data_IF_247036667996
#
_entry.id   IF_247036667996
#
_cell.length_a   1.000
_cell.length_b   1.000
_cell.length_c   1.000
_cell.angle_alpha   90.00
_cell.angle_beta   90.00
_cell.angle_gamma   90.00
#
_symmetry.space_group_name_H-M   'P 1'
#
loop_
_entity.id
_entity.type
_entity.pdbx_description
1 polymer ?
#
# COMPACT_ATOMS: atom_id res chain seq x y z
N UNK A 1 1.47 -8.14 32.33
CA UNK A 1 1.66 -7.00 31.42
C UNK A 1 2.69 -5.69 32.17
N UNK A 2 3.89 -5.72 31.35
CA UNK A 2 5.00 -4.57 32.55
C UNK A 2 4.53 -3.28 31.88
N UNK A 3 4.09 -1.81 32.43
CA UNK A 3 3.54 -0.73 32.33
C UNK A 3 4.58 0.23 33.11
N UNK A 4 5.05 0.78 31.68
CA UNK A 4 6.09 1.52 31.89
C UNK A 4 5.78 3.35 31.48
N UNK A 5 6.28 4.26 32.14
CA UNK A 5 5.82 5.50 31.57
C UNK A 5 6.42 6.02 30.54
N UNK A 6 5.79 6.50 29.86
CA UNK A 6 6.49 7.26 28.39
C UNK A 6 7.33 8.32 28.55
N UNK A 7 8.58 8.63 27.93
CA UNK A 7 9.50 9.25 28.22
C UNK A 7 9.75 10.21 28.03
N UNK A 8 9.02 10.42 27.14
CA UNK A 8 8.30 12.07 26.75
C UNK A 8 6.97 12.88 27.02
N UNK A 9 6.00 12.42 27.26
CA UNK A 9 4.79 12.90 27.82
C UNK A 9 4.17 11.97 29.33
N UNK A 10 5.04 11.39 29.59
CA UNK A 10 4.44 10.58 30.99
C UNK A 10 3.58 9.15 30.87
N UNK A 11 3.01 9.67 29.99
CA UNK A 11 1.48 8.78 30.15
C UNK A 11 2.32 7.72 30.58
N UNK A 12 1.57 6.20 30.89
CA UNK A 12 1.68 5.00 30.87
C UNK A 12 1.44 4.52 30.20
N UNK A 13 2.30 3.79 29.55
CA UNK A 13 2.26 2.61 28.05
C UNK A 13 2.62 1.20 28.45
N UNK A 14 2.01 -0.10 27.36
CA UNK A 14 2.51 -0.77 27.98
C UNK A 14 4.13 -0.20 27.14
N UNK A 15 5.21 -1.67 27.68
CA UNK A 15 6.53 -1.73 27.80
C UNK A 15 6.63 -2.33 26.17
N UNK A 16 5.93 -2.81 25.61
CA UNK A 16 6.27 -3.17 24.15
C UNK A 16 5.59 -2.18 23.37
N UNK A 17 5.26 -1.16 23.56
CA UNK A 17 4.36 -0.25 22.63
C UNK A 17 5.71 0.51 21.86
N UNK A 18 5.31 0.43 20.13
CA UNK A 18 6.19 1.06 19.60
C UNK A 18 5.87 2.35 18.90
N UNK A 19 4.74 2.92 19.61
CA UNK A 19 4.27 4.73 18.94
C UNK A 19 3.54 4.49 20.73
N UNK A 20 3.65 5.73 21.19
CA UNK A 20 2.94 6.81 22.11
C UNK A 20 0.93 6.58 22.00
N UNK A 21 0.14 6.61 22.32
CA UNK A 21 -1.07 6.66 22.14
C UNK A 21 -1.44 8.14 22.65
N UNK A 22 -0.75 8.63 23.25
CA UNK A 22 -1.07 10.24 24.27
C UNK A 22 -0.35 10.94 23.58
N UNK A 23 0.82 10.75 22.78
CA UNK A 23 1.79 11.82 22.00
C UNK A 23 2.18 11.55 20.90
N UNK A 24 1.98 10.23 20.17
CA UNK A 24 2.73 9.95 19.01
C UNK A 24 4.24 9.37 18.97
N UNK A 25 4.68 9.80 19.97
CA UNK A 25 6.09 9.32 20.10
C UNK A 25 6.44 8.21 19.66
N UNK A 26 7.47 7.73 18.89
CA UNK A 26 8.09 5.80 18.62
C UNK A 26 8.78 5.84 19.99
N UNK A 27 8.80 4.84 20.25
CA UNK A 27 9.44 3.70 21.22
C UNK A 27 9.34 4.50 22.70
N UNK A 28 8.45 5.00 23.02
CA UNK A 28 8.04 5.72 24.16
C UNK A 28 8.74 5.16 25.71
N UNK A 29 8.93 3.77 25.51
CA UNK A 29 10.14 3.35 26.39
C UNK A 29 11.15 3.22 26.43
N UNK A 30 11.86 3.98 25.36
CA UNK A 30 13.60 3.99 25.64
C UNK A 30 14.14 5.41 25.55
N UNK A 31 14.70 5.83 25.90
CA UNK A 31 15.44 7.19 25.40
C UNK A 31 16.62 7.34 23.86
N UNK A 32 16.12 8.46 23.17
CA UNK A 32 17.22 8.12 22.34
C UNK A 32 18.90 8.46 22.75
N UNK A 33 19.18 8.67 23.84
CA UNK A 33 20.57 8.24 24.46
C UNK A 33 20.53 6.43 24.64
N UNK A 34 19.83 5.70 25.13
CA UNK A 34 19.59 4.86 25.35
C UNK A 34 19.71 3.84 23.99
N UNK A 35 19.17 4.13 22.91
CA UNK A 35 19.50 3.67 21.61
C UNK A 35 20.86 3.81 21.27
N UNK A 36 21.26 5.19 21.30
CA UNK A 36 22.98 5.66 20.93
C UNK A 36 23.71 4.59 21.92
N UNK A 37 23.32 4.56 22.90
CA UNK A 37 24.58 3.71 23.53
C UNK A 37 24.55 2.46 23.14
N UNK A 38 23.29 1.98 23.01
CA UNK A 38 22.72 -0.07 22.53
C UNK A 38 23.82 -0.32 21.28
N UNK A 39 23.42 0.89 20.97
CA UNK A 39 23.93 0.59 18.80
C UNK A 39 25.16 0.57 19.55
N UNK A 40 26.58 1.15 20.40
CA UNK A 40 27.69 1.70 20.44
C UNK A 40 28.32 0.41 20.89
N UNK A 41 27.44 0.12 22.26
CA UNK A 41 28.05 -1.30 22.64
C UNK A 41 27.51 -2.45 21.74
N UNK A 42 26.87 -2.94 20.66
CA UNK A 42 26.53 -3.75 20.04
C UNK A 42 27.92 -4.18 18.76
N UNK A 43 28.41 -2.36 18.05
CA UNK A 43 29.64 -2.00 17.33
C UNK A 43 30.86 -2.30 18.29
N UNK A 44 31.01 -2.58 19.17
CA UNK A 44 32.22 -3.16 20.67
C UNK A 44 32.29 -4.86 20.04
N UNK A 45 31.09 -4.86 20.67
CA UNK A 45 30.88 -6.62 20.76
C UNK A 45 31.29 -7.19 19.42
N UNK A 46 30.99 -6.89 18.56
CA UNK A 46 31.35 -7.06 16.79
C UNK A 46 32.62 -6.67 16.70
N UNK A 47 33.18 -5.31 17.01
CA UNK A 47 34.53 -5.20 16.87
C UNK A 47 35.50 -6.24 17.61
N UNK A 48 35.28 -6.71 19.10
CA UNK A 48 35.76 -7.60 19.88
C UNK A 48 35.62 -9.03 19.49
N UNK A 49 34.54 -9.24 18.97
CA UNK A 49 34.35 -10.78 18.47
C UNK A 49 35.23 -10.59 17.00
N UNK A 50 35.23 -9.64 15.99
CA UNK A 50 35.76 -9.60 15.05
C UNK A 50 37.67 -10.23 15.70
N UNK A 51 38.03 -9.45 16.33
CA UNK A 51 39.60 -9.33 16.98
C UNK A 51 39.79 -10.47 17.43
N UNK A 52 38.64 -11.45 17.80
CA UNK A 52 39.12 -12.98 18.54
C UNK A 52 39.45 -13.89 17.36
N UNK A 53 38.58 -13.26 16.52
CA UNK A 53 38.67 -14.74 15.10
C UNK A 53 39.66 -14.42 13.99
N UNK A 54 40.70 -13.44 14.42
CA UNK A 54 41.50 -13.16 13.31
C UNK A 54 43.00 -14.13 13.50
N UNK A 55 42.29 -15.31 13.71
CA UNK A 55 44.13 -15.99 13.66
C UNK A 55 44.36 -16.85 12.38
N UNK A 56 44.91 -16.94 11.56
CA UNK A 56 45.38 -17.87 10.72
C UNK A 56 45.31 -17.22 9.11
N UNK A 57 46.92 -16.11 8.66
CA UNK A 57 47.99 -16.68 7.73
C UNK A 57 47.62 -15.91 6.04
N UNK A 58 48.55 -15.62 5.44
CA UNK A 58 48.37 -14.81 4.45
C UNK A 58 48.10 -16.00 3.17
N UNK A 59 47.80 -15.40 2.03
CA UNK A 59 48.11 -15.86 1.01
C UNK A 59 47.57 -14.63 -0.13
N UNK A 60 48.46 -14.37 -1.33
CA UNK A 60 47.77 -13.14 -2.26
C UNK A 60 47.48 -13.99 -3.35
N UNK A 61 46.25 -13.92 -3.86
CA UNK A 61 46.22 -14.01 -5.45
C UNK A 61 45.64 -12.90 -6.29
N UNK A 62 46.07 -12.25 -7.19
CA UNK A 62 45.43 -11.40 -8.23
C UNK A 62 44.26 -11.50 -8.64
N UNK A 63 43.83 -10.76 -9.30
CA UNK A 63 43.17 -10.08 -10.04
C UNK A 63 41.54 -10.86 -10.65
N UNK A 64 40.56 -10.71 -10.23
CA UNK A 64 39.38 -10.06 -11.04
C UNK A 64 38.76 -8.78 -10.60
N UNK A 65 38.57 -7.80 -11.73
CA UNK A 65 37.15 -7.13 -11.95
C UNK A 65 36.11 -6.95 -10.63
N UNK A 66 36.04 -5.39 -10.21
CA UNK A 66 34.76 -5.39 -9.70
C UNK A 66 33.71 -5.90 -10.17
N UNK A 67 32.50 -6.96 -9.28
CA UNK A 67 31.17 -7.12 -10.01
C UNK A 67 30.47 -5.71 -10.09
N UNK A 68 30.13 -5.51 -11.00
CA UNK A 68 28.72 -4.73 -12.13
C UNK A 68 28.46 -3.80 -10.65
N UNK A 69 28.62 -2.51 -10.78
CA UNK A 69 27.23 -1.55 -10.31
C UNK A 69 26.00 -2.25 -10.61
N UNK A 70 24.88 -2.64 -9.91
CA UNK A 70 23.67 -3.22 -10.39
C UNK A 70 23.53 -1.43 -11.14
N UNK A 71 22.69 -1.88 -12.20
CA UNK A 71 22.23 -0.62 -12.80
C UNK A 71 21.32 -0.01 -12.47
N UNK A 72 22.01 1.38 -12.25
CA UNK A 72 21.02 2.37 -12.32
C UNK A 72 19.41 2.46 -13.41
N UNK A 73 18.57 1.75 -12.74
CA UNK A 73 17.35 1.76 -13.81
C UNK A 73 17.42 3.54 -14.04
N UNK A 74 17.74 3.60 -15.77
CA UNK A 74 17.81 4.73 -16.17
C UNK A 74 16.63 5.67 -15.79
N UNK A 75 16.39 7.01 -15.77
CA UNK A 75 15.40 7.42 -15.44
C UNK A 75 15.29 7.79 -17.06
N UNK A 76 13.94 7.49 -17.30
CA UNK A 76 12.81 7.09 -18.87
C UNK A 76 11.82 7.92 -18.19
N UNK A 77 11.88 9.00 -18.78
CA UNK A 77 10.52 10.08 -17.57
C UNK A 77 9.70 9.67 -19.70
N UNK A 78 8.18 9.25 -19.70
CA UNK A 78 7.70 8.37 -19.22
C UNK A 78 6.84 7.78 -20.35
N UNK A 79 6.36 6.85 -20.56
CA UNK A 79 4.86 6.24 -21.41
C UNK A 79 4.13 7.43 -20.99
N UNK A 80 3.50 7.97 -22.12
CA UNK A 80 2.46 9.11 -21.99
C UNK A 80 1.48 9.35 -20.96
N UNK A 81 1.49 9.82 -20.00
CA UNK A 81 0.03 10.46 -19.36
C UNK A 81 -0.71 11.52 -19.94
N UNK A 82 -2.34 11.38 -19.75
CA UNK A 82 -3.36 12.23 -20.31
C UNK A 82 -3.87 12.94 -19.13
N UNK A 83 -3.63 14.26 -19.55
CA UNK A 83 -4.47 15.28 -18.77
C UNK A 83 -5.72 15.08 -18.76
N UNK A 84 -6.76 14.78 -18.05
CA UNK A 84 -8.15 15.15 -18.36
C UNK A 84 -9.03 15.74 -17.88
N UNK A 85 -8.74 16.78 -16.83
CA UNK A 85 -9.30 18.19 -16.43
C UNK A 85 -7.97 19.05 -15.78
N UNK A 86 -7.93 20.29 -16.02
CA UNK A 86 -7.22 21.66 -16.44
C UNK A 86 -8.15 22.59 -15.86
N UNK A 87 -8.10 22.98 -14.48
CA UNK A 87 -8.85 24.28 -14.14
C UNK A 87 -7.73 25.03 -13.64
N UNK A 88 -8.07 26.44 -13.39
CA UNK A 88 -7.46 27.67 -12.63
C UNK A 88 -8.34 29.10 -12.65
N UNK A 89 -8.00 29.34 -11.42
CA UNK A 89 -9.05 30.39 -11.34
C UNK A 89 -7.92 31.45 -10.17
N UNK A 90 -8.20 32.34 -10.81
CA UNK A 90 -7.12 33.45 -9.68
C UNK A 90 -7.41 33.70 -8.70
N UNK A 91 -6.35 33.56 -7.61
CA UNK A 91 -6.70 33.38 -6.12
C UNK A 91 -6.60 32.03 -5.64
N UNK A 92 -6.49 31.02 -6.57
CA UNK A 92 -6.49 29.92 -6.32
C UNK A 92 -5.51 29.02 -6.59
N UNK A 93 -5.26 27.99 -6.46
CA UNK A 93 -3.91 26.77 -6.94
C UNK A 93 -4.39 26.39 -8.33
N UNK A 94 -3.98 26.04 -9.03
CA UNK A 94 -4.59 25.20 -10.83
C UNK A 94 -4.43 24.07 -10.08
N UNK A 95 -6.02 23.28 -10.56
CA UNK A 95 -6.20 21.94 -10.06
C UNK A 95 -6.20 20.87 -11.65
N UNK A 96 -5.42 19.85 -11.23
CA UNK A 96 -5.27 19.56 -12.72
C UNK A 96 -5.46 17.69 -12.16
N UNK A 97 -6.03 16.97 -12.97
CA UNK A 97 -6.33 15.48 -13.06
C UNK A 97 -5.84 14.80 -14.02
N UNK A 98 -4.83 14.26 -14.01
CA UNK A 98 -3.95 12.85 -15.19
C UNK A 98 -4.38 11.81 -14.57
N UNK A 99 -4.58 11.42 -16.03
CA UNK A 99 -4.67 9.38 -16.24
C UNK A 99 -3.69 9.55 -16.44
N UNK A 100 -3.08 8.13 -15.60
CA UNK A 100 -1.63 7.42 -15.89
C UNK A 100 -1.97 6.11 -16.38
N UNK A 101 -1.22 5.60 -17.65
CA UNK A 101 -1.03 3.80 -17.79
C UNK A 101 -0.73 2.97 -16.57
N UNK A 102 -0.25 3.43 -15.57
CA UNK A 102 0.41 2.63 -14.87
C UNK A 102 0.64 3.57 -13.74
N UNK A 103 0.67 2.71 -12.40
CA UNK A 103 1.49 2.91 -11.23
C UNK A 103 2.69 3.36 -10.66
N UNK A 104 3.15 4.36 -10.92
CA UNK A 104 4.12 4.89 -10.72
C UNK A 104 5.18 4.48 -9.26
N UNK A 105 6.08 4.55 -9.38
CA UNK A 105 7.10 4.55 -8.16
C UNK A 105 7.19 6.63 -7.70
N UNK A 106 8.01 6.81 -6.49
CA UNK A 106 7.89 8.15 -5.96
C UNK A 106 9.01 9.06 -7.26
N UNK A 107 9.74 8.34 -7.69
CA UNK A 107 10.96 9.39 -8.57
C UNK A 107 10.03 9.17 -9.49
N UNK A 108 9.31 8.60 -10.78
CA UNK A 108 8.84 8.99 -11.55
C UNK A 108 7.35 9.61 -11.13
N UNK A 109 6.87 9.24 -9.91
CA UNK A 109 5.27 10.19 -10.28
C UNK A 109 6.13 11.89 -9.60
N UNK A 110 7.08 12.41 -9.25
CA UNK A 110 7.59 13.40 -8.91
C UNK A 110 8.37 14.14 -10.04
N UNK A 111 8.74 13.41 -11.55
CA UNK A 111 8.98 13.80 -12.46
C UNK A 111 8.03 14.05 -13.20
N UNK A 112 6.89 13.24 -13.04
CA UNK A 112 5.54 13.25 -14.08
C UNK A 112 4.58 14.44 -13.43
N UNK A 113 4.88 14.77 -11.93
CA UNK A 113 3.89 16.01 -11.56
C UNK A 113 5.38 17.19 -12.08
N UNK A 114 6.14 17.68 -11.93
CA UNK A 114 7.23 18.76 -12.17
C UNK A 114 7.12 18.71 -13.90
N UNK A 115 6.40 17.52 -14.66
CA UNK A 115 5.94 17.92 -16.45
C UNK A 115 5.04 18.50 -16.17
N UNK A 116 3.83 18.37 -15.54
CA UNK A 116 2.56 18.97 -15.83
C UNK A 116 2.51 20.10 -15.05
N UNK A 117 3.01 20.60 -13.83
CA UNK A 117 3.48 21.55 -13.33
C UNK A 117 4.11 22.80 -14.70
N UNK A 118 5.19 22.42 -15.38
CA UNK A 118 5.97 23.27 -16.06
C UNK A 118 5.25 23.03 -17.46
N UNK A 119 4.18 22.46 -17.89
CA UNK A 119 3.04 22.07 -19.29
C UNK A 119 1.58 22.68 -18.40
N UNK A 120 1.93 24.11 -18.51
CA UNK A 120 0.74 25.18 -18.17
C UNK A 120 0.67 26.57 -19.06
N UNK A 121 -0.65 26.89 -19.34
CA UNK A 121 -0.79 28.34 -19.72
C UNK A 121 -0.75 29.45 -18.98
N UNK A 122 -1.14 28.69 -17.69
CA UNK A 122 -1.34 29.82 -16.38
C UNK A 122 -0.31 29.91 -15.99
N UNK A 123 -0.16 31.04 -15.08
CA UNK A 123 0.55 32.24 -14.33
C UNK A 123 0.10 31.48 -12.51
N UNK A 124 0.23 30.71 -12.48
CA UNK A 124 -0.24 29.62 -11.32
C UNK A 124 0.67 29.44 -10.03
N UNK A 125 1.03 30.23 -8.89
CA UNK A 125 1.87 30.07 -7.99
C UNK A 125 1.88 28.47 -7.52
N UNK A 126 0.47 27.95 -7.34
CA UNK A 126 0.74 27.21 -6.86
C UNK A 126 -0.16 26.13 -7.39
N UNK A 127 0.20 24.75 -7.36
CA UNK A 127 -0.92 23.49 -7.77
C UNK A 127 -0.90 22.66 -7.15
N UNK A 128 -2.12 21.59 -7.77
CA UNK A 128 -2.83 20.59 -6.86
C UNK A 128 -3.10 19.46 -8.29
N UNK A 129 -2.40 18.30 -8.63
CA UNK A 129 -2.42 17.38 -9.15
C UNK A 129 -3.16 16.17 -8.81
N UNK A 130 -3.98 15.53 -8.97
CA UNK A 130 -4.52 14.71 -8.85
C UNK A 130 -4.20 13.60 -9.73
N UNK A 131 -3.71 11.98 -9.70
CA UNK A 131 -3.26 11.17 -10.18
C UNK A 131 -4.15 9.86 -10.33
N UNK A 132 -4.84 9.52 -11.23
CA UNK A 132 -5.48 8.50 -11.43
C UNK A 132 -4.91 7.73 -12.62
N UNK A 133 -5.03 6.13 -12.47
CA UNK A 133 -4.47 5.12 -12.87
C UNK A 133 -5.37 4.45 -13.61
N UNK A 134 -5.13 4.16 -14.71
CA UNK A 134 -5.41 3.10 -15.54
C UNK A 134 -6.40 1.66 -15.58
N UNK A 135 -7.57 1.36 -15.26
CA UNK A 135 -8.17 0.19 -14.65
C UNK A 135 -8.32 0.32 -13.01
N UNK A 136 -8.30 1.66 -12.37
CA UNK A 136 -7.81 1.49 -10.80
C UNK A 136 -9.83 1.26 -10.81
N UNK A 137 -9.86 0.53 -9.53
CA UNK A 137 -11.08 0.17 -8.85
C UNK A 137 -11.98 1.37 -7.88
N UNK A 138 -11.22 1.93 -7.75
CA UNK A 138 -11.68 2.98 -6.30
C UNK A 138 -12.00 4.10 -7.13
N UNK A 139 -12.82 5.48 -6.61
CA UNK A 139 -13.33 6.34 -7.36
C UNK A 139 -12.54 7.83 -7.55
N UNK A 140 -11.68 7.15 -6.35
CA UNK A 140 -10.61 8.81 -5.62
C UNK A 140 -9.29 8.62 -6.69
N UNK A 141 -8.63 9.70 -5.78
CA UNK A 141 -7.29 9.51 -6.76
C UNK A 141 -6.55 8.26 -5.95
N UNK A 142 -5.39 7.80 -6.93
CA UNK A 142 -4.63 6.81 -6.54
C UNK A 142 -3.77 7.60 -5.84
N UNK A 143 -2.36 8.98 -6.30
CA UNK A 143 -2.07 9.98 -5.67
C UNK A 143 -2.15 11.11 -5.94
N UNK A 144 -1.49 11.44 -5.42
CA UNK A 144 -1.61 13.37 -5.35
C UNK A 144 -0.22 14.26 -5.16
N UNK A 145 -0.29 15.33 -5.98
CA UNK A 145 0.85 16.20 -5.67
C UNK A 145 0.76 17.46 -5.63
N UNK A 146 1.48 18.36 -5.11
CA UNK A 146 0.95 19.82 -4.58
C UNK A 146 2.71 20.25 -4.78
N UNK A 147 1.93 21.90 -5.19
CA UNK A 147 3.60 22.53 -5.20
C UNK A 147 3.12 23.89 -4.74
N UNK A 148 3.52 23.99 -3.33
CA UNK A 148 3.36 25.34 -2.56
C UNK A 148 4.46 25.67 -1.58
N UNK A 149 5.50 26.87 -2.26
CA UNK A 149 5.67 26.12 -3.17
C UNK A 149 6.88 24.75 -3.60
N UNK A 150 7.15 24.59 -2.66
CA UNK A 150 7.66 23.16 -3.07
C UNK A 150 7.30 22.31 -3.23
N UNK A 151 7.27 20.69 -3.76
CA UNK A 151 6.93 19.67 -4.45
C UNK A 151 6.39 18.77 -2.97
N UNK A 152 5.66 18.56 -3.26
CA UNK A 152 4.93 17.25 -2.04
C UNK A 152 4.21 16.46 -2.77
N UNK A 153 4.29 15.34 -2.52
CA UNK A 153 2.97 14.27 -2.81
C UNK A 153 2.62 13.12 -1.69
N UNK A 154 1.62 12.39 -2.12
CA UNK A 154 1.13 11.40 -1.17
C UNK A 154 0.92 10.41 -2.61
N UNK A 155 1.01 9.57 -1.60
CA UNK A 155 0.53 7.90 -2.28
C UNK A 155 -0.77 7.83 -1.07
N UNK A 156 -2.08 7.08 -1.80
CA UNK A 156 -3.55 7.49 -1.67
C UNK A 156 -3.87 5.43 -1.73
N UNK A 157 -3.20 4.80 -2.97
CA UNK A 157 -3.72 3.92 -3.17
C UNK A 157 -2.77 2.66 -3.27
N UNK A 158 -2.73 1.19 -3.44
CA UNK A 158 -1.27 0.71 -3.37
C UNK A 158 -0.25 1.38 -4.27
N UNK A 159 0.68 0.93 -3.54
CA UNK A 159 2.74 1.46 -4.10
C UNK A 159 2.24 0.37 -5.83
N UNK A 160 2.91 0.74 -6.79
CA UNK A 160 3.91 0.18 -7.85
C UNK A 160 3.71 -1.15 -7.23
N UNK A 161 4.44 -1.66 -6.39
CA UNK A 161 5.06 -2.69 -5.89
C UNK A 161 4.56 -3.71 -4.98
N UNK A 162 3.41 -3.09 -4.01
CA UNK A 162 2.44 -4.02 -3.58
C UNK A 162 0.95 -4.41 -4.82
N UNK A 163 1.00 -3.67 -5.23
CA UNK A 163 -0.09 -4.03 -6.62
C UNK A 163 0.55 -5.20 -7.22
N UNK A 164 1.85 -5.13 -8.23
CA UNK A 164 2.62 -6.31 -8.45
C UNK A 164 2.53 -7.32 -7.31
N UNK A 165 2.75 -7.49 -6.31
CA UNK A 165 2.66 -8.32 -5.23
C UNK A 165 1.35 -9.44 -4.94
N UNK A 166 0.77 -8.29 -4.58
CA UNK A 166 -1.29 -8.75 -5.00
C UNK A 166 -1.16 -9.54 -6.34
N UNK A 167 -1.02 -8.87 -7.44
CA UNK A 167 -1.03 -9.02 -8.43
C UNK A 167 -0.49 -10.72 -9.13
N UNK A 168 1.07 -11.15 -8.16
CA UNK A 168 1.52 -12.29 -7.93
C UNK A 168 0.86 -13.37 -7.04
N UNK A 169 -0.17 -13.17 -6.31
CA UNK A 169 -0.93 -13.51 -4.89
C UNK A 169 -0.96 -15.21 -5.67
N UNK A 170 -0.12 -16.33 -5.03
CA UNK A 170 -0.90 -17.65 -5.62
C UNK A 170 -1.67 -17.81 -4.33
N UNK A 171 -2.66 -18.08 -5.08
CA UNK A 171 -4.22 -18.91 -4.57
C UNK A 171 -4.67 -19.80 -4.49
N UNK A 172 -3.42 -20.87 -5.10
CA UNK A 172 -3.62 -22.24 -4.83
C UNK A 172 -4.15 -22.86 -3.53
N UNK A 173 -3.63 -21.92 -2.57
CA UNK A 173 -3.73 -22.24 -0.87
C UNK A 173 -5.42 -22.13 -0.58
N UNK A 174 -6.26 -22.08 -1.53
CA UNK A 174 -7.26 -21.71 -1.23
C UNK A 174 -8.57 -22.59 -1.87
N UNK A 175 -8.60 -23.90 -1.75
CA UNK A 175 -9.43 -25.43 -1.75
C UNK A 175 -10.48 -24.95 -1.79
N UNK A 176 -11.54 -24.99 -3.11
CA UNK A 176 -13.08 -24.49 -3.14
C UNK A 176 -13.38 -23.12 -3.17
N UNK A 177 -12.17 -22.26 -3.67
CA UNK A 177 -12.36 -21.12 -3.81
C UNK A 177 -13.12 -20.87 -5.09
N UNK A 178 -14.30 -19.49 -4.63
CA UNK A 178 -15.69 -19.27 -5.39
C UNK A 178 -15.12 -18.38 -6.39
N UNK A 179 -14.48 -16.88 -6.14
CA UNK A 179 -14.20 -15.74 -6.59
C UNK A 179 -12.81 -15.17 -6.01
N UNK A 180 -11.96 -14.17 -6.68
CA UNK A 180 -10.88 -13.10 -5.85
C UNK A 180 -11.15 -12.13 -6.66
N UNK A 181 -11.21 -10.93 -5.97
CA UNK A 181 -10.93 -9.44 -6.49
C UNK A 181 -10.50 -8.68 -5.90
N UNK A 182 -10.00 -7.64 -6.64
CA UNK A 182 -8.55 -6.74 -6.18
C UNK A 182 -9.20 -5.53 -6.10
N UNK A 183 -9.41 -4.93 -4.83
CA UNK A 183 -9.47 -3.63 -4.58
C UNK A 183 -8.18 -2.77 -4.16
N UNK A 184 -7.88 -1.60 -5.05
CA UNK A 184 -6.66 -0.89 -5.30
C UNK A 184 -6.31 0.43 -4.74
N UNK A 185 -7.88 0.70 -3.87
CA UNK A 185 -7.86 2.15 -3.33
C UNK A 185 -6.76 2.07 -2.22
N UNK A 186 -7.43 2.78 -1.26
CA UNK A 186 -6.76 2.82 0.38
C UNK A 186 -6.56 1.46 1.04
N UNK A 187 -6.03 1.29 1.53
CA UNK A 187 -5.88 -0.15 2.13
C UNK A 187 -6.01 -1.76 0.98
N UNK A 188 -5.63 -1.42 -0.14
CA UNK A 188 -5.81 -2.26 -1.25
C UNK A 188 -5.22 -3.59 -0.77
N UNK A 189 -5.83 -4.80 -1.37
CA UNK A 189 -5.76 -6.38 -1.08
C UNK A 189 -6.49 -7.07 -2.14
N UNK A 190 -6.32 -8.24 -1.62
CA UNK A 190 -7.04 -9.14 -2.82
C UNK A 190 -8.30 -9.72 -1.76
N UNK A 191 -9.32 -9.78 -2.03
CA UNK A 191 -10.65 -9.91 -1.54
C UNK A 191 -10.65 -11.77 -2.22
N UNK A 192 -10.54 -12.83 -1.55
CA UNK A 192 -11.03 -14.13 -1.79
C UNK A 192 -11.83 -15.19 -1.02
N UNK A 193 -12.80 -15.33 -1.82
CA UNK A 193 -14.37 -15.95 -1.15
C UNK A 193 -14.15 -17.60 -1.65
N UNK A 194 -13.96 -18.27 -0.31
CA UNK A 194 -13.85 -19.61 -0.62
C UNK A 194 -15.02 -20.46 0.48
N UNK A 195 -15.19 -21.65 0.09
CA UNK A 195 -15.80 -22.21 0.81
C UNK A 195 -15.37 -23.57 2.04
N UNK A 196 -15.59 -23.53 3.38
CA UNK A 196 -14.77 -24.20 4.18
C UNK A 196 -15.99 -24.58 5.18
N UNK A 197 -15.46 -26.23 5.43
CA UNK A 197 -16.31 -26.85 6.61
C UNK A 197 -18.18 -26.24 6.70
N UNK A 198 -18.67 -26.10 5.13
CA UNK A 198 -19.97 -25.43 4.79
C UNK A 198 -19.81 -23.89 4.99
N UNK A 199 -19.14 -23.16 5.81
CA UNK A 199 -18.90 -21.93 5.69
C UNK A 199 -18.77 -21.26 4.52
N UNK A 200 -19.09 -20.07 4.38
CA UNK A 200 -18.33 -19.32 3.31
C UNK A 200 -17.45 -18.14 4.08
N UNK A 201 -16.00 -18.16 3.33
CA UNK A 201 -15.12 -17.06 4.33
C UNK A 201 -14.70 -16.05 3.21
N UNK A 202 -14.56 -14.83 3.93
CA UNK A 202 -13.52 -13.83 2.33
C UNK A 202 -12.63 -13.72 3.32
N UNK A 203 -11.44 -13.56 2.61
CA UNK A 203 -10.15 -13.53 3.19
C UNK A 203 -9.94 -11.93 2.17
N UNK A 204 -9.36 -11.02 3.08
CA UNK A 204 -9.15 -9.80 2.78
C UNK A 204 -7.43 -10.06 2.98
N UNK A 205 -6.84 -10.26 2.00
CA UNK A 205 -5.48 -10.18 1.91
C UNK A 205 -4.38 -9.21 1.45
N UNK A 206 -3.94 -8.86 2.16
CA UNK A 206 -2.73 -7.71 2.27
C UNK A 206 -1.35 -7.80 1.67
N UNK A 207 -0.98 -6.84 0.66
CA UNK A 207 0.73 -7.46 0.23
C UNK A 207 1.75 -7.97 1.17
N UNK A 208 1.70 -7.49 2.38
CA UNK A 208 2.63 -7.96 3.24
C UNK A 208 2.59 -9.11 3.56
N UNK A 209 1.93 -9.98 3.22
CA UNK A 209 1.36 -11.33 3.60
C UNK A 209 -0.16 -11.82 4.56
N UNK A 210 -0.59 -10.27 5.60
CA UNK A 210 -1.22 -10.28 6.34
C UNK A 210 -2.77 -10.98 6.06
N UNK A 211 -3.90 -11.39 6.71
CA UNK A 211 -5.05 -11.35 6.13
C UNK A 211 -6.17 -11.26 7.42
N UNK A 212 -7.40 -10.69 6.87
CA UNK A 212 -8.05 -10.64 7.67
C UNK A 212 -9.34 -11.65 7.20
N UNK A 213 -9.96 -12.05 8.19
CA UNK A 213 -11.14 -13.70 7.86
C UNK A 213 -12.71 -13.34 8.16
N UNK A 214 -13.34 -12.94 7.15
CA UNK A 214 -14.67 -12.66 7.49
C UNK A 214 -15.64 -14.15 7.25
N UNK A 215 -16.62 -14.24 8.40
CA UNK A 215 -17.76 -15.58 7.55
C UNK A 215 -18.94 -14.52 7.38
N UNK A 216 -19.65 -15.62 6.15
CA UNK A 216 -21.05 -15.15 6.01
C UNK A 216 -21.96 -16.34 5.73
N UNK A 217 -23.43 -15.98 6.00
CA UNK A 217 -24.18 -16.49 5.06
C UNK A 217 -24.62 -16.53 3.89
N UNK A 218 -24.44 -17.69 3.08
CA UNK A 218 -24.93 -17.40 1.91
C UNK A 218 -26.35 -18.02 0.89
N UNK A 219 -26.90 -17.34 0.18
CA UNK A 219 -28.24 -17.57 -0.45
C UNK A 219 -27.86 -17.38 -1.81
N UNK A 220 -28.58 -18.45 -2.36
CA UNK A 220 -28.62 -18.44 -4.00
C UNK A 220 -29.73 -17.37 -4.70
N UNK A 221 -29.59 -16.85 -5.68
CA UNK A 221 -30.03 -16.32 -6.45
C UNK A 221 -30.79 -16.57 -7.26
N UNK A 222 -31.80 -15.95 -7.72
CA UNK A 222 -32.46 -16.71 -9.09
C UNK A 222 -31.96 -16.74 -10.02
N UNK A 223 -30.92 -15.95 -9.89
CA UNK A 223 -30.03 -15.70 -11.77
C UNK A 223 -28.97 -16.29 -11.73
N UNK A 224 -28.99 -17.17 -10.51
CA UNK A 224 -27.72 -17.61 -10.16
C UNK A 224 -26.46 -17.39 -9.47
N UNK A 225 -26.64 -15.69 -8.95
CA UNK A 225 -25.39 -15.29 -8.20
C UNK A 225 -25.72 -15.51 -6.83
N UNK A 226 -24.84 -15.27 -6.15
CA UNK A 226 -24.42 -15.76 -4.41
C UNK A 226 -24.43 -14.46 -4.07
N UNK A 227 -25.79 -14.22 -2.77
CA UNK A 227 -25.45 -13.12 -1.74
C UNK A 227 -24.73 -13.53 -0.15
N UNK A 228 -24.02 -13.19 0.04
CA UNK A 228 -23.63 -13.26 1.14
C UNK A 228 -23.57 -11.93 1.99
N UNK A 229 -24.78 -12.58 3.85
CA UNK A 229 -24.88 -11.49 4.40
C UNK A 229 -23.89 -12.35 5.52
N UNK A 230 -23.46 -10.99 6.38
CA UNK A 230 -22.57 -11.09 7.56
C UNK A 230 -23.86 -11.21 8.49
N UNK A 231 -23.58 -12.08 9.47
CA UNK A 231 -24.46 -12.04 10.15
C UNK A 231 -24.41 -11.68 12.25
N UNK A 232 -23.30 -10.69 11.65
CA UNK A 232 -22.91 -10.30 12.84
C UNK A 232 -23.17 -8.76 12.49
N UNK A 233 -23.53 -8.06 11.35
CA UNK A 233 -23.71 -6.56 10.94
C UNK A 233 -25.46 -6.18 10.68
N UNK A 234 -25.60 -5.10 11.94
CA UNK A 234 -26.89 -4.46 11.66
C UNK A 234 -26.98 -3.23 10.95
N UNK A 235 -26.05 -3.24 9.54
CA UNK A 235 -25.83 -2.32 8.78
C UNK A 235 -26.44 -2.37 7.29
N UNK A 236 -27.29 -3.67 7.32
CA UNK A 236 -27.96 -4.48 6.26
C UNK A 236 -27.21 -4.11 4.90
N UNK A 237 -25.54 -4.23 5.53
CA UNK A 237 -24.05 -4.42 4.41
C UNK A 237 -24.09 -5.85 3.94
N UNK A 238 -24.12 -5.83 2.35
CA UNK A 238 -24.02 -6.90 2.03
C UNK A 238 -22.90 -7.35 0.68
N UNK A 239 -22.49 -8.70 0.51
CA UNK A 239 -22.03 -8.65 -0.73
C UNK A 239 -22.61 -9.52 -1.88
N UNK A 240 -22.66 -9.01 -2.91
CA UNK A 240 -23.44 -10.06 -4.32
C UNK A 240 -22.17 -10.28 -4.84
N UNK A 241 -22.16 -11.89 -5.55
CA UNK A 241 -21.44 -12.83 -6.37
C UNK A 241 -22.47 -12.49 -7.58
N UNK A 242 -22.29 -12.04 -8.90
CA UNK A 242 -23.41 -11.68 -9.92
C UNK A 242 -23.06 -12.82 -10.60
N UNK A 243 -23.87 -13.34 -11.37
CA UNK A 243 -23.95 -14.50 -12.69
C UNK A 243 -22.53 -14.26 -13.79
N UNK A 244 -21.77 -12.83 -13.53
CA UNK A 244 -20.50 -12.93 -14.16
C UNK A 244 -19.42 -12.82 -13.34
N UNK A 245 -19.57 -13.40 -12.27
CA UNK A 245 -18.37 -13.33 -11.04
C UNK A 245 -17.84 -12.27 -10.33
N UNK A 246 -18.79 -11.04 -10.73
CA UNK A 246 -18.35 -9.61 -9.99
C UNK A 246 -19.17 -9.83 -8.63
N UNK A 247 -18.25 -9.02 -7.95
CA UNK A 247 -18.45 -8.90 -6.58
C UNK A 247 -18.67 -7.42 -6.35
N UNK A 248 -20.29 -7.45 -6.13
CA UNK A 248 -20.83 -6.09 -5.59
C UNK A 248 -21.05 -6.28 -4.30
N UNK A 249 -20.37 -4.70 -3.73
CA UNK A 249 -20.77 -4.01 -2.37
C UNK A 249 -22.57 -3.67 -2.53
N UNK A 250 -23.12 -3.76 -1.14
CA UNK A 250 -24.44 -3.07 -0.98
C UNK A 250 -25.01 -2.64 0.56
N UNK A 251 -25.33 -1.55 0.51
CA UNK A 251 -25.66 -1.13 2.20
C UNK A 251 -26.80 -0.41 1.52
N UNK A 252 -27.51 0.46 2.52
CA UNK A 252 -28.63 0.99 2.21
C UNK A 252 -29.04 1.85 0.98
N UNK A 253 -27.79 2.61 1.20
CA UNK A 253 -28.40 3.76 -0.13
C UNK A 253 -27.72 2.98 -1.60
N UNK A 254 -27.63 1.36 -1.46
CA UNK A 254 -27.41 0.82 -2.83
C UNK A 254 -26.50 -0.06 -3.12
N UNK A 255 -26.21 -0.19 -4.10
CA UNK A 255 -24.95 -0.61 -4.69
C UNK A 255 -23.70 0.38 -4.76
N UNK A 256 -22.77 0.19 -4.07
CA UNK A 256 -21.54 1.04 -3.54
C UNK A 256 -19.94 1.05 -4.43
N UNK A 257 -20.24 -0.34 -4.75
CA UNK A 257 -19.18 -0.87 -5.18
C UNK A 257 -19.53 -2.06 -6.39
N UNK A 258 -18.46 -2.35 -7.08
CA UNK A 258 -18.07 -3.46 -8.02
C UNK A 258 -16.62 -4.03 -8.32
N UNK A 259 -16.75 -4.75 -8.04
CA UNK A 259 -14.95 -5.20 -8.52
C UNK A 259 -15.34 -6.48 -9.38
N UNK A 260 -14.47 -6.56 -10.90
CA UNK A 260 -14.49 -7.68 -11.74
C UNK A 260 -13.73 -8.78 -11.51
N UNK A 261 -13.43 -9.77 -11.39
CA UNK A 261 -13.04 -11.20 -11.63
C UNK A 261 -11.66 -10.95 -11.36
N UNK A 262 -10.90 -11.04 -10.57
CA UNK A 262 -9.23 -10.83 -10.49
C UNK A 262 -8.85 -11.83 -10.61
N UNK A 263 -7.69 -12.27 -11.72
CA UNK A 263 -7.09 -13.84 -12.15
C UNK A 263 -5.62 -13.13 -11.62
N UNK A 264 -5.16 -13.82 -10.79
CA UNK A 264 -3.66 -13.67 -10.53
C UNK A 264 -2.93 -14.18 -11.89
N UNK A 265 -2.26 -13.92 -12.68
CA UNK A 265 -1.18 -14.64 -13.43
C UNK A 265 -1.04 -15.99 -12.62
N UNK A 266 -0.99 -16.99 -13.62
CA UNK A 266 -0.86 -18.01 -13.36
C UNK A 266 0.60 -18.59 -13.44
#
# INVERSE_FOLDING_TARGET
MALKPCKSCKHTVDATAKVCPSCGVKNPGVTVAQQVFGLLILLVIIAGAVTMCSGGNKEKVADKTPPAEKPAQSSVLPSTYTITKDEFREGRPRKVEVMLPRRLNDTELADVAKAVRADTKFKADKSFIGFRVEGQSDGAYWANASFDPDYRSSLIGLSANDYQALKALDLKAYPNRIGSWMQDGALGHVMVLYKQNGKYLLDSVFASGGKNTEHYVGKKLPDGGLRLDDPESDFNEHYVVDASGNLQGWGENGMYMTLPPFKPAQ
#
